data_IF_847555255718
#
_entry.id   IF_847555255718
#
_cell.length_a   1.000
_cell.length_b   1.000
_cell.length_c   1.000
_cell.angle_alpha   90.00
_cell.angle_beta   90.00
_cell.angle_gamma   90.00
#
_symmetry.space_group_name_H-M   'P 1'
#
loop_
_entity.id
_entity.type
_entity.pdbx_description
1 polymer ?
#
# COMPACT_ATOMS: atom_id res chain seq x y z
N UNK A 1 6.37 18.45 -27.32
CA UNK A 1 6.67 17.71 -26.23
C UNK A 1 6.01 18.14 -24.53
N UNK A 2 5.17 17.48 -23.98
CA UNK A 2 4.60 18.39 -23.26
C UNK A 2 5.96 18.16 -21.51
N UNK A 3 5.37 19.13 -21.02
CA UNK A 3 6.24 19.54 -19.42
C UNK A 3 6.95 18.07 -19.06
N UNK A 4 5.65 17.58 -18.50
CA UNK A 4 5.81 15.92 -17.70
C UNK A 4 6.49 14.98 -18.44
N UNK A 5 6.18 14.87 -19.88
CA UNK A 5 6.60 13.83 -20.52
C UNK A 5 8.52 14.19 -20.51
N UNK A 6 8.76 15.42 -20.34
CA UNK A 6 10.05 15.69 -20.41
C UNK A 6 10.86 15.06 -18.72
N UNK A 7 9.81 15.36 -17.84
CA UNK A 7 10.65 15.13 -16.53
C UNK A 7 10.33 13.29 -16.32
N UNK A 8 9.47 12.84 -16.65
CA UNK A 8 9.38 11.20 -16.83
C UNK A 8 10.68 10.70 -18.05
N UNK A 9 11.56 11.17 -18.63
CA UNK A 9 12.22 10.77 -19.73
C UNK A 9 13.65 11.34 -18.62
N UNK A 10 13.73 12.09 -17.80
CA UNK A 10 14.42 12.73 -17.26
C UNK A 10 14.73 11.86 -15.79
N UNK A 11 14.01 11.16 -15.35
CA UNK A 11 13.74 9.96 -14.29
C UNK A 11 14.20 8.62 -15.22
N UNK A 12 13.72 8.13 -16.56
CA UNK A 12 14.41 7.06 -17.12
C UNK A 12 15.58 7.35 -17.48
N UNK A 13 16.31 8.15 -17.72
CA UNK A 13 17.52 8.32 -18.00
C UNK A 13 18.40 8.67 -16.77
N UNK A 14 17.87 8.62 -15.35
CA UNK A 14 18.52 8.25 -14.20
C UNK A 14 18.28 6.69 -13.75
N UNK A 15 17.31 6.18 -13.78
CA UNK A 15 16.79 4.44 -14.03
C UNK A 15 18.08 4.09 -14.74
N UNK A 16 18.20 4.46 -15.83
CA UNK A 16 18.81 3.77 -16.74
C UNK A 16 18.21 2.80 -18.28
N UNK A 17 16.66 3.34 -17.61
CA UNK A 17 15.65 2.47 -18.81
C UNK A 17 15.65 3.06 -20.60
N UNK A 18 16.55 3.96 -20.54
CA UNK A 18 16.22 4.88 -21.99
C UNK A 18 17.47 4.24 -22.95
N UNK A 19 17.15 4.43 -24.14
CA UNK A 19 18.07 3.40 -24.93
C UNK A 19 19.53 4.86 -25.18
N UNK A 20 20.70 4.04 -25.76
CA UNK A 20 22.04 4.91 -25.39
C UNK A 20 21.98 6.27 -26.19
N UNK A 21 21.00 6.29 -27.52
CA UNK A 21 20.45 6.69 -28.24
C UNK A 21 19.64 8.15 -27.74
N UNK A 22 18.91 7.74 -27.09
CA UNK A 22 17.64 8.74 -26.02
C UNK A 22 18.29 9.33 -25.51
N UNK A 23 18.97 8.71 -24.56
CA UNK A 23 20.10 8.82 -23.40
C UNK A 23 20.85 10.47 -24.02
N UNK A 24 21.72 10.15 -24.76
CA UNK A 24 22.32 11.45 -25.28
C UNK A 24 21.61 12.50 -26.10
N UNK A 25 20.71 12.43 -26.74
CA UNK A 25 19.83 13.30 -27.30
C UNK A 25 19.11 14.22 -26.03
N UNK A 26 19.16 13.50 -24.85
CA UNK A 26 18.09 13.99 -23.51
C UNK A 26 19.36 14.89 -22.99
N UNK A 27 20.44 14.50 -22.46
CA UNK A 27 21.53 14.90 -21.65
C UNK A 27 22.10 15.95 -22.51
N UNK A 28 22.10 16.32 -24.05
CA UNK A 28 22.64 17.65 -24.64
C UNK A 28 21.56 18.50 -24.75
N UNK A 29 20.07 18.07 -24.21
CA UNK A 29 19.17 19.32 -23.43
C UNK A 29 19.31 19.51 -22.38
N UNK A 30 19.60 18.96 -21.62
CA UNK A 30 19.87 19.06 -19.95
C UNK A 30 20.79 19.88 -20.11
N UNK A 31 22.06 20.12 -20.94
CA UNK A 31 23.25 21.08 -20.55
C UNK A 31 22.60 22.24 -21.24
N UNK A 32 21.74 22.20 -22.22
CA UNK A 32 21.25 23.93 -22.24
C UNK A 32 20.08 24.42 -21.54
N UNK A 33 19.56 23.97 -20.62
CA UNK A 33 18.81 24.00 -19.32
C UNK A 33 18.85 24.05 -18.29
N UNK A 34 19.02 24.76 -17.70
CA UNK A 34 19.29 24.74 -16.28
C UNK A 34 18.00 24.48 -15.45
N UNK A 35 16.86 24.11 -15.99
CA UNK A 35 16.09 23.67 -14.74
C UNK A 35 16.06 22.37 -14.78
N UNK A 36 15.77 21.78 -16.43
CA UNK A 36 16.32 20.08 -16.66
C UNK A 36 17.71 19.72 -15.72
N UNK A 37 18.65 20.59 -15.40
CA UNK A 37 19.96 20.19 -14.54
C UNK A 37 19.76 19.78 -13.16
N UNK A 38 18.93 20.98 -12.65
CA UNK A 38 18.69 21.39 -11.51
C UNK A 38 17.53 19.96 -10.84
N UNK A 39 17.17 19.38 -12.08
CA UNK A 39 15.99 18.56 -11.70
C UNK A 39 17.19 16.18 -11.98
N UNK A 40 17.54 16.56 -12.87
CA UNK A 40 18.30 15.84 -13.28
C UNK A 40 19.34 15.59 -12.05
N UNK A 41 19.96 16.46 -11.50
CA UNK A 41 21.10 16.73 -10.17
C UNK A 41 20.47 15.93 -9.06
N UNK A 42 19.08 16.42 -8.57
CA UNK A 42 18.46 15.87 -7.59
C UNK A 42 17.82 15.00 -7.49
N UNK A 43 17.41 14.28 -9.20
CA UNK A 43 16.94 12.80 -8.86
C UNK A 43 18.20 11.89 -8.93
N UNK A 44 19.06 12.03 -9.38
CA UNK A 44 20.39 11.39 -8.88
C UNK A 44 21.04 11.57 -7.53
N UNK A 45 20.94 13.05 -6.97
CA UNK A 45 21.37 12.52 -5.48
C UNK A 45 19.87 11.97 -4.70
N UNK A 46 18.86 11.59 -5.06
CA UNK A 46 18.04 10.79 -4.39
C UNK A 46 18.29 9.27 -4.37
N UNK A 47 18.45 9.22 -5.93
CA UNK A 47 19.26 7.78 -6.08
C UNK A 47 20.49 7.73 -5.14
N UNK A 48 21.65 8.00 -5.16
CA UNK A 48 22.80 7.80 -4.17
C UNK A 48 22.10 7.98 -2.98
N UNK A 49 21.04 8.72 -2.11
CA UNK A 49 20.85 8.79 -1.15
C UNK A 49 19.48 7.12 -0.97
N UNK A 50 19.39 6.71 -1.45
CA UNK A 50 18.05 5.69 -1.37
C UNK A 50 19.44 4.57 -1.68
N UNK A 51 20.22 4.26 -2.30
CA UNK A 51 21.16 2.86 -2.78
C UNK A 51 21.83 2.72 -1.70
N UNK A 52 22.60 3.91 -0.58
CA UNK A 52 23.32 4.20 0.60
C UNK A 52 22.79 3.68 1.61
N UNK A 53 21.39 3.77 1.56
CA UNK A 53 20.24 3.35 2.84
C UNK A 53 19.70 2.10 2.71
N UNK A 54 19.68 1.84 1.31
CA UNK A 54 18.90 0.31 0.73
C UNK A 54 19.36 -0.67 1.98
N UNK A 55 19.41 -1.40 2.42
CA UNK A 55 19.34 -2.65 3.23
C UNK A 55 20.14 -3.66 2.44
N UNK A 56 21.15 -4.21 2.43
CA UNK A 56 21.83 -5.03 1.66
C UNK A 56 20.72 -6.72 1.83
N UNK A 57 19.81 -6.98 0.61
CA UNK A 57 19.53 -8.03 0.62
C UNK A 57 19.89 -9.32 -0.40
N UNK A 58 20.90 -9.93 0.19
CA UNK A 58 21.48 -10.80 -0.47
C UNK A 58 20.73 -11.70 -0.48
N UNK A 59 20.12 -12.09 -1.61
CA UNK A 59 19.49 -13.40 -2.54
C UNK A 59 20.21 -14.64 -2.14
N UNK A 60 19.70 -16.03 -1.60
CA UNK A 60 20.58 -17.06 -1.31
C UNK A 60 20.28 -18.00 -2.53
N UNK A 61 20.05 -17.46 -3.72
CA UNK A 61 20.73 -17.98 -4.90
C UNK A 61 20.56 -16.51 -5.58
N UNK A 62 21.14 -17.15 -7.42
CA UNK A 62 21.45 -15.98 -8.56
C UNK A 62 19.87 -14.98 -8.42
N UNK A 63 19.96 -14.01 -8.80
CA UNK A 63 18.95 -13.18 -9.50
C UNK A 63 18.20 -14.60 -10.83
N UNK A 64 19.25 -14.37 -11.84
CA UNK A 64 18.76 -15.69 -12.86
C UNK A 64 18.08 -16.81 -12.38
N UNK A 65 18.45 -17.30 -11.09
CA UNK A 65 17.63 -18.78 -11.00
C UNK A 65 16.11 -18.32 -10.33
N UNK A 66 15.84 -16.99 -9.90
CA UNK A 66 15.18 -16.65 -9.55
C UNK A 66 13.37 -16.17 -10.19
N UNK A 67 14.44 -15.59 -11.67
CA UNK A 67 13.76 -15.28 -12.95
C UNK A 67 13.23 -15.87 -13.78
N UNK A 68 14.11 -17.14 -13.72
CA UNK A 68 13.83 -18.53 -14.60
C UNK A 68 12.92 -19.03 -14.01
N UNK A 69 12.84 -19.03 -12.94
CA UNK A 69 11.61 -19.54 -11.87
C UNK A 69 10.19 -18.94 -12.10
N UNK A 70 10.44 -17.53 -11.78
CA UNK A 70 8.55 -16.86 -12.33
C UNK A 70 8.61 -16.93 -13.52
N UNK A 71 9.19 -17.17 -14.74
CA UNK A 71 9.17 -17.20 -16.21
C UNK A 71 8.25 -18.86 -15.98
N UNK A 72 9.11 -19.77 -15.64
CA UNK A 72 8.60 -20.87 -16.02
C UNK A 72 7.06 -20.71 -15.29
N UNK A 73 6.69 -20.46 -13.79
CA UNK A 73 5.63 -20.35 -13.31
C UNK A 73 4.76 -19.56 -13.93
N UNK A 74 5.14 -18.27 -14.64
CA UNK A 74 4.23 -17.66 -15.62
C UNK A 74 3.60 -18.39 -17.33
N UNK A 75 4.77 -19.00 -17.38
CA UNK A 75 4.02 -20.11 -18.40
C UNK A 75 3.33 -21.62 -18.06
N UNK A 76 3.70 -21.83 -17.01
CA UNK A 76 2.61 -22.80 -16.20
C UNK A 76 1.58 -22.60 -15.97
N UNK A 77 1.14 -21.13 -15.29
CA UNK A 77 0.29 -20.65 -14.91
C UNK A 77 -0.62 -20.21 -15.44
N UNK A 78 -0.31 -19.53 -16.73
CA UNK A 78 -0.67 -19.54 -18.06
C UNK A 78 -1.56 -20.04 -18.66
N UNK A 79 -1.82 -21.54 -18.60
CA UNK A 79 -2.32 -22.39 -19.00
C UNK A 79 -3.35 -23.31 -17.42
N UNK A 80 -3.07 -22.95 -16.36
CA UNK A 80 -3.75 -23.62 -15.16
C UNK A 80 -4.10 -22.44 -13.92
N UNK A 81 -4.81 -21.77 -14.11
CA UNK A 81 -5.90 -21.83 -12.88
C UNK A 81 -6.35 -23.07 -12.58
N UNK A 82 -5.31 -23.59 -12.05
CA UNK A 82 -5.81 -24.89 -11.00
C UNK A 82 -5.56 -24.85 -9.75
N UNK A 83 -6.94 -24.37 -9.03
CA UNK A 83 -6.89 -23.79 -7.84
C UNK A 83 -6.59 -25.41 -7.18
N UNK A 84 -5.63 -24.64 -6.21
CA UNK A 84 -5.46 -25.34 -4.89
C UNK A 84 -6.74 -26.20 -4.14
N UNK A 85 -7.13 -27.11 -4.71
CA UNK A 85 -8.27 -28.22 -4.40
C UNK A 85 -8.12 -28.47 -3.14
N UNK A 86 -7.38 -27.76 -1.90
CA UNK A 86 -7.73 -28.39 -0.59
C UNK A 86 -8.39 -27.31 0.29
N UNK A 87 -9.52 -27.80 0.80
CA UNK A 87 -9.76 -27.85 1.99
C UNK A 87 -11.45 -26.88 1.62
N UNK A 88 -11.89 -26.93 0.20
CA UNK A 88 -13.06 -26.31 -0.08
C UNK A 88 -14.46 -26.77 0.97
N UNK A 89 -14.51 -28.07 1.31
CA UNK A 89 -15.35 -28.84 2.06
C UNK A 89 -14.98 -28.35 3.25
N UNK A 90 -14.27 -27.96 3.95
CA UNK A 90 -13.64 -28.15 5.98
C UNK A 90 -14.00 -26.23 5.98
N UNK A 91 -13.72 -25.26 4.59
CA UNK A 91 -13.89 -23.99 4.84
C UNK A 91 -15.67 -23.30 4.87
N UNK A 92 -16.27 -24.80 4.21
CA UNK A 92 -17.79 -24.36 3.70
C UNK A 92 -18.48 -24.92 4.75
N UNK A 93 -18.30 -25.56 5.39
CA UNK A 93 -18.32 -26.46 7.41
C UNK A 93 -18.50 -25.89 8.31
N UNK A 94 -17.25 -24.99 8.46
CA UNK A 94 -16.36 -23.68 9.25
C UNK A 94 -17.53 -22.57 9.23
N UNK A 95 -18.10 -22.22 7.91
CA UNK A 95 -18.95 -21.18 7.21
C UNK A 95 -19.99 -21.14 8.09
N UNK A 96 -20.66 -22.53 7.98
CA UNK A 96 -21.86 -22.38 8.42
C UNK A 96 -21.67 -22.92 9.81
N UNK A 97 -21.37 -23.23 10.62
CA UNK A 97 -20.88 -23.49 11.89
C UNK A 97 -20.68 -22.05 13.17
N UNK A 98 -19.96 -21.11 12.25
CA UNK A 98 -19.03 -19.94 13.12
C UNK A 98 -19.95 -19.07 13.14
N UNK A 99 -21.89 -19.05 12.74
CA UNK A 99 -22.85 -18.17 12.83
C UNK A 99 -23.27 -18.83 14.68
N UNK A 100 -23.62 -19.91 13.85
CA UNK A 100 -24.29 -20.75 15.20
C UNK A 100 -23.13 -20.80 16.61
N UNK A 101 -21.67 -20.72 16.92
CA UNK A 101 -20.99 -20.76 17.93
C UNK A 101 -21.04 -19.44 18.20
N UNK A 102 -20.89 -17.97 17.17
CA UNK A 102 -20.72 -16.63 18.00
C UNK A 102 -22.22 -16.24 18.47
N UNK A 103 -23.42 -17.24 17.86
CA UNK A 103 -24.60 -16.86 18.49
C UNK A 103 -24.48 -17.69 20.10
N UNK A 104 -23.75 -18.73 20.93
CA UNK A 104 -23.78 -19.17 21.47
C UNK A 104 -22.68 -18.68 22.61
N UNK A 105 -21.49 -17.86 22.65
CA UNK A 105 -20.71 -17.38 22.93
C UNK A 105 -21.24 -15.97 23.77
N UNK A 106 -22.07 -15.43 22.50
CA UNK A 106 -22.58 -13.81 23.25
C UNK A 106 -23.94 -14.35 23.87
N UNK A 107 -24.74 -15.28 23.91
CA UNK A 107 -25.86 -15.84 24.82
C UNK A 107 -25.24 -15.87 26.51
N UNK A 108 -24.13 -16.70 26.15
CA UNK A 108 -23.06 -17.17 27.14
C UNK A 108 -22.49 -16.45 28.28
N UNK A 109 -22.16 -15.22 27.13
CA UNK A 109 -21.57 -14.10 27.98
C UNK A 109 -22.58 -13.07 28.42
N UNK A 110 -23.98 -13.20 28.06
CA UNK A 110 -25.07 -11.96 28.28
C UNK A 110 -25.77 -12.86 29.83
N UNK A 111 -25.93 -14.28 29.76
CA UNK A 111 -26.17 -14.95 30.47
C UNK A 111 -25.09 -15.65 31.99
N UNK A 112 -23.70 -15.06 31.73
CA UNK A 112 -22.87 -14.55 33.14
C UNK A 112 -23.10 -13.24 33.59
N UNK A 113 -23.55 -12.53 32.89
CA UNK A 113 -23.74 -10.85 33.51
C UNK A 113 -24.79 -10.50 34.34
N UNK A 114 -24.74 -11.26 34.93
CA UNK A 114 -25.71 -11.25 36.34
C UNK A 114 -26.16 -9.69 36.41
N UNK A 115 -27.71 -9.88 37.52
CA UNK A 115 -28.13 -8.48 37.04
C UNK A 115 -27.61 -7.21 37.90
N UNK A 116 -26.96 -6.97 37.53
CA UNK A 116 -26.05 -5.54 37.97
C UNK A 116 -25.44 -4.51 36.92
N UNK A 117 -25.89 -5.09 36.00
CA UNK A 117 -25.35 -3.39 34.83
C UNK A 117 -25.35 -2.26 35.55
N UNK A 118 -24.68 -1.07 35.50
CA UNK A 118 -24.46 0.20 35.31
C UNK A 118 -25.32 0.81 34.39
N UNK A 119 -26.29 2.08 34.40
CA UNK A 119 -26.71 2.78 32.85
C UNK A 119 -25.56 2.92 32.09
N UNK A 120 -25.04 2.12 31.15
CA UNK A 120 -24.08 2.91 30.31
C UNK A 120 -24.74 3.42 28.89
N UNK A 121 -25.37 4.12 28.99
CA UNK A 121 -26.28 5.30 28.41
C UNK A 121 -25.95 5.15 26.62
N UNK A 122 -25.40 4.05 26.21
CA UNK A 122 -25.31 3.84 24.63
C UNK A 122 -26.18 3.16 24.07
N UNK A 123 -27.10 4.42 23.86
CA UNK A 123 -28.06 4.25 22.52
C UNK A 123 -27.26 3.98 21.36
N UNK A 124 -27.36 3.12 21.04
CA UNK A 124 -26.88 2.44 19.24
C UNK A 124 -27.73 3.31 18.39
N UNK A 125 -27.95 4.15 18.05
CA UNK A 125 -27.91 5.15 16.94
C UNK A 125 -27.82 4.60 15.64
N UNK A 126 -28.05 4.04 14.65
CA UNK A 126 -27.56 3.43 13.47
C UNK A 126 -26.77 4.56 12.54
N UNK A 127 -26.10 5.60 12.67
CA UNK A 127 -26.16 6.57 11.88
C UNK A 127 -25.19 7.29 13.09
N UNK A 128 -23.40 6.88 12.54
CA UNK A 128 -22.38 7.71 12.68
C UNK A 128 -21.64 8.43 11.38
N UNK A 129 -21.83 8.76 11.01
CA UNK A 129 -21.42 10.01 9.81
C UNK A 129 -20.33 10.75 10.67
N UNK A 130 -19.07 10.34 10.69
CA UNK A 130 -17.97 10.51 11.33
C UNK A 130 -17.11 11.79 10.44
N UNK A 131 -18.40 12.73 10.61
CA UNK A 131 -17.75 13.81 9.77
C UNK A 131 -17.02 14.71 10.86
N UNK A 132 -15.82 14.76 10.94
CA UNK A 132 -14.75 15.35 11.34
C UNK A 132 -14.21 16.47 9.90
N UNK A 133 -14.65 17.52 10.29
CA UNK A 133 -14.33 18.26 9.21
C UNK A 133 -13.28 18.40 8.57
N UNK A 134 -11.78 18.52 9.15
CA UNK A 134 -10.30 18.04 8.81
C UNK A 134 -9.84 16.70 8.21
N UNK A 135 -10.62 16.06 8.25
CA UNK A 135 -10.19 14.05 7.60
C UNK A 135 -11.11 13.89 6.66
N UNK A 136 -10.57 13.56 5.52
CA UNK A 136 -11.50 13.54 4.31
C UNK A 136 -11.43 11.75 4.39
N UNK A 137 -11.95 11.12 5.13
CA UNK A 137 -11.94 9.33 5.02
C UNK A 137 -12.79 8.49 3.95
N UNK A 138 -12.89 8.39 2.98
CA UNK A 138 -12.90 7.60 2.05
C UNK A 138 -12.99 5.79 2.03
N UNK A 139 -13.78 5.42 3.12
CA UNK A 139 -13.82 3.83 3.13
C UNK A 139 -14.23 2.61 1.73
N UNK A 140 -13.77 1.96 1.11
CA UNK A 140 -14.04 1.25 -0.01
C UNK A 140 -14.22 -0.23 0.76
N UNK A 141 -15.30 -0.93 0.54
CA UNK A 141 -15.58 -2.76 1.02
C UNK A 141 -15.76 -3.50 -0.16
N UNK A 142 -14.74 -3.97 -0.14
CA UNK A 142 -15.39 -5.21 -1.48
C UNK A 142 -15.81 -6.46 -0.89
N UNK A 143 -17.03 -7.09 -0.40
CA UNK A 143 -17.77 -8.20 0.31
C UNK A 143 -16.94 -9.44 -0.49
N UNK A 144 -17.10 -9.59 -1.94
CA UNK A 144 -16.66 -10.83 -2.41
C UNK A 144 -14.83 -10.65 -2.26
N UNK A 145 -14.28 -10.08 -1.80
CA UNK A 145 -12.85 -9.94 -1.74
C UNK A 145 -12.20 -10.53 -0.18
N UNK A 146 -13.37 -9.80 0.39
CA UNK A 146 -12.88 -9.51 1.64
C UNK A 146 -12.24 -8.38 2.08
N UNK A 147 -12.15 -7.83 1.95
CA UNK A 147 -10.62 -6.71 1.84
C UNK A 147 -11.75 -5.34 2.18
N UNK A 148 -10.73 -4.60 3.39
CA UNK A 148 -11.28 -3.24 3.55
C UNK A 148 -10.60 -2.22 3.14
N UNK A 149 -10.65 -1.16 1.79
CA UNK A 149 -9.17 -0.42 2.23
C UNK A 149 -9.82 1.14 2.66
N UNK A 150 -8.68 1.40 3.31
CA UNK A 150 -9.54 2.73 3.99
C UNK A 150 -8.31 3.75 3.63
N UNK A 151 -8.87 5.03 2.76
CA UNK A 151 -7.84 5.96 2.50
C UNK A 151 -7.72 7.59 3.28
N UNK A 152 -6.96 7.68 3.89
CA UNK A 152 -7.00 8.45 4.83
C UNK A 152 -5.78 9.89 4.40
N UNK A 153 -7.11 10.98 4.07
CA UNK A 153 -6.24 12.11 3.35
C UNK A 153 -5.17 13.08 4.50
N UNK A 154 -4.50 13.40 4.73
CA UNK A 154 -3.59 13.98 5.74
C UNK A 154 -3.26 15.31 5.00
N UNK A 155 -4.71 16.30 5.11
CA UNK A 155 -3.88 17.87 4.93
C UNK A 155 -3.81 18.09 6.39
N UNK A 156 -2.75 17.91 7.04
CA UNK A 156 -2.09 18.57 8.35
C UNK A 156 -1.05 19.62 8.14
N UNK A 157 -1.71 20.83 8.47
CA UNK A 157 -0.50 21.79 8.36
C UNK A 157 0.43 21.10 9.42
N UNK A 158 1.84 20.76 9.17
CA UNK A 158 2.53 19.89 9.92
C UNK A 158 3.63 21.33 10.59
N UNK A 159 3.66 22.41 9.96
CA UNK A 159 4.16 23.60 10.13
C UNK A 159 4.19 23.63 11.89
N UNK A 160 3.00 23.92 12.36
CA UNK A 160 2.69 24.53 13.81
C UNK A 160 3.21 23.65 15.36
N UNK A 161 2.89 22.12 15.63
CA UNK A 161 2.88 21.62 16.23
C UNK A 161 4.48 20.86 16.36
N UNK A 162 5.30 21.00 15.80
CA UNK A 162 6.81 20.38 16.03
C UNK A 162 7.70 21.96 16.79
N UNK A 163 7.14 23.12 16.85
CA UNK A 163 7.92 23.96 17.28
C UNK A 163 7.24 24.05 18.57
N UNK A 164 6.02 23.18 19.03
CA UNK A 164 6.22 23.49 20.71
C UNK A 164 7.02 22.65 21.79
N UNK A 165 7.70 21.40 20.73
CA UNK A 165 7.62 20.76 21.46
C UNK A 165 9.11 20.78 21.90
N UNK A 166 10.09 21.37 21.61
CA UNK A 166 11.51 21.79 22.13
C UNK A 166 11.56 23.05 22.73
N UNK A 167 10.82 23.66 23.52
CA UNK A 167 10.85 24.82 23.85
C UNK A 167 10.56 24.87 25.67
N UNK A 168 10.47 23.62 26.57
CA UNK A 168 10.93 22.94 27.84
C UNK A 168 12.16 22.74 28.45
#
# INVERSE_FOLDING_TARGET
MKENEIELKIQALVDGELTKFEAGKLRDRIKNDIRLQILHERLMQMKDLISKHEMPRVLPESSDFYWSKIAQEIEVGGSAAQSSAQSLGMKWVFRRLAPVLGIACVALLITLQGPNLPDLGIVLDHNHELLTDEIDVMTFNSADDSMSVVWIDYSMDIQKDYMELWLD
#
